data_IF_939590004023
#
_entry.id   IF_939590004023
#
_cell.length_a   1.000
_cell.length_b   1.000
_cell.length_c   1.000
_cell.angle_alpha   90.00
_cell.angle_beta   90.00
_cell.angle_gamma   90.00
#
_symmetry.space_group_name_H-M   'P 1'
#
loop_
_entity.id
_entity.type
_entity.pdbx_description
1 polymer ?
#
# COMPACT_ATOMS: atom_id res chain seq x y z
N UNK A 1 12.65 -26.18 38.63
CA UNK A 1 11.77 -26.27 38.06
C UNK A 1 12.05 -25.78 36.83
N UNK A 2 11.88 -26.76 35.64
CA UNK A 2 12.48 -26.33 34.15
C UNK A 2 12.61 -25.16 33.56
N UNK A 3 13.18 -24.77 32.92
CA UNK A 3 13.59 -24.07 31.40
C UNK A 3 13.10 -24.71 30.47
N UNK A 4 11.57 -25.05 30.45
CA UNK A 4 11.18 -25.30 29.42
C UNK A 4 11.39 -24.05 27.93
N UNK A 5 12.46 -24.55 27.02
CA UNK A 5 13.17 -23.50 25.89
C UNK A 5 12.44 -24.53 24.72
N UNK A 6 11.04 -24.25 24.59
CA UNK A 6 10.17 -24.92 24.08
C UNK A 6 10.22 -24.59 22.36
N UNK A 7 11.43 -25.26 22.02
CA UNK A 7 11.91 -25.53 20.67
C UNK A 7 11.08 -24.96 19.64
N UNK A 8 10.99 -23.78 19.12
CA UNK A 8 10.37 -23.19 18.09
C UNK A 8 10.45 -24.19 17.14
N UNK A 9 8.98 -24.49 16.34
CA UNK A 9 9.47 -25.37 14.97
C UNK A 9 10.01 -24.78 14.10
N UNK A 10 11.00 -25.76 13.55
CA UNK A 10 12.33 -25.06 12.88
C UNK A 10 11.58 -24.39 11.63
N UNK A 11 10.09 -25.07 11.32
CA UNK A 11 9.80 -24.26 10.29
C UNK A 11 8.17 -23.52 10.75
N UNK A 12 7.93 -22.09 10.28
CA UNK A 12 6.77 -21.32 10.47
C UNK A 12 5.76 -22.32 10.11
N UNK A 13 4.29 -21.98 10.49
CA UNK A 13 3.12 -22.12 8.99
C UNK A 13 3.11 -22.04 8.07
N UNK A 14 2.59 -23.01 7.10
CA UNK A 14 2.47 -22.76 5.85
C UNK A 14 1.79 -21.25 5.40
N UNK A 15 1.76 -20.50 4.85
CA UNK A 15 0.76 -19.39 4.28
C UNK A 15 -0.64 -19.81 4.03
N UNK A 16 -1.59 -18.88 4.53
CA UNK A 16 -3.47 -19.19 4.47
C UNK A 16 -3.17 -19.29 2.14
N UNK A 17 -4.36 -19.33 1.94
CA UNK A 17 -5.02 -19.77 1.10
C UNK A 17 -4.67 -18.21 -0.21
N UNK A 18 -4.60 -17.09 0.64
CA UNK A 18 -4.65 -15.90 0.22
C UNK A 18 -2.78 -15.57 0.13
N UNK A 19 -2.06 -16.46 0.69
CA UNK A 19 -0.58 -15.77 1.00
C UNK A 19 -0.37 -15.27 2.25
N UNK A 20 -1.18 -15.09 3.15
CA UNK A 20 -1.30 -14.29 4.30
C UNK A 20 -0.39 -14.76 5.65
N UNK A 21 1.05 -14.99 5.80
CA UNK A 21 1.80 -15.55 7.07
C UNK A 21 1.16 -14.74 8.44
N UNK A 22 1.64 -15.15 9.26
CA UNK A 22 1.12 -15.28 10.39
C UNK A 22 1.36 -13.65 10.92
N UNK A 23 2.69 -13.22 10.30
CA UNK A 23 3.10 -11.80 10.39
C UNK A 23 2.64 -10.62 9.66
N UNK A 24 1.76 -11.38 8.82
CA UNK A 24 0.45 -10.28 7.88
C UNK A 24 -0.27 -10.15 9.20
N UNK A 25 -0.86 -11.05 9.84
CA UNK A 25 -1.67 -10.52 11.04
C UNK A 25 -1.61 -9.95 11.79
N UNK A 26 -0.14 -10.19 12.57
CA UNK A 26 0.70 -9.23 13.35
C UNK A 26 0.63 -8.06 13.24
N UNK A 27 1.45 -7.64 12.10
CA UNK A 27 1.22 -6.14 11.39
C UNK A 27 -0.11 -5.40 11.74
N UNK A 28 -1.09 -5.90 11.46
CA UNK A 28 -2.59 -5.48 12.01
C UNK A 28 -3.12 -4.94 13.44
N UNK A 29 -2.63 -5.69 14.33
CA UNK A 29 -2.98 -5.70 15.86
C UNK A 29 -2.49 -4.64 16.28
N UNK A 30 -3.40 -3.38 16.78
CA UNK A 30 -3.25 -3.26 17.79
C UNK A 30 -2.13 -3.26 18.91
N UNK A 31 -1.81 -2.01 19.33
CA UNK A 31 -1.51 -1.99 21.16
C UNK A 31 -0.10 -2.38 20.98
N UNK A 32 0.40 -2.86 22.17
CA UNK A 32 1.84 -3.46 22.50
C UNK A 32 1.88 -5.11 22.10
N UNK A 33 0.72 -5.70 22.20
CA UNK A 33 0.97 -6.99 21.92
C UNK A 33 0.94 -6.97 20.56
N UNK A 34 0.53 -6.54 19.65
CA UNK A 34 0.82 -6.64 17.78
C UNK A 34 2.45 -6.64 17.92
N UNK A 35 3.19 -5.64 18.49
CA UNK A 35 4.31 -5.44 18.48
C UNK A 35 5.40 -6.67 19.15
N UNK A 36 4.95 -7.17 20.28
CA UNK A 36 5.56 -8.17 20.69
C UNK A 36 5.70 -9.72 19.98
N UNK A 37 3.99 -9.50 19.51
CA UNK A 37 3.77 -10.62 18.27
C UNK A 37 4.67 -10.92 17.52
N UNK A 38 4.71 -9.45 16.54
CA UNK A 38 5.74 -9.35 15.33
C UNK A 38 7.30 -9.44 15.71
N UNK A 39 7.21 -9.22 16.83
CA UNK A 39 8.85 -9.29 17.76
C UNK A 39 8.77 -10.89 17.23
N UNK A 40 7.78 -11.66 18.30
CA UNK A 40 8.35 -13.07 18.31
C UNK A 40 8.54 -13.60 16.64
N UNK A 41 7.69 -13.30 15.96
CA UNK A 41 7.67 -14.19 14.52
C UNK A 41 8.95 -13.56 13.85
N UNK A 42 9.32 -12.53 13.88
CA UNK A 42 10.56 -12.05 13.30
C UNK A 42 11.80 -12.79 13.75
N UNK A 43 11.86 -13.19 15.26
CA UNK A 43 12.89 -13.67 16.07
C UNK A 43 12.91 -15.47 15.42
N UNK A 44 12.06 -15.89 15.66
CA UNK A 44 11.10 -17.27 14.40
C UNK A 44 11.78 -17.26 13.02
N UNK A 45 12.51 -16.43 12.41
CA UNK A 45 12.71 -16.00 11.05
C UNK A 45 11.33 -16.15 10.25
N UNK A 46 10.65 -15.69 10.70
CA UNK A 46 9.24 -14.77 9.26
C UNK A 46 9.99 -14.19 8.39
N UNK A 47 9.72 -14.15 7.14
CA UNK A 47 10.25 -13.36 5.93
C UNK A 47 9.45 -11.72 6.16
N UNK A 48 9.71 -10.98 6.37
CA UNK A 48 8.95 -9.69 7.06
C UNK A 48 8.78 -8.68 4.93
N UNK A 49 9.73 -9.79 4.23
CA UNK A 49 8.89 -9.33 2.86
C UNK A 49 8.24 -9.99 2.22
N UNK A 50 8.04 -11.30 2.45
CA UNK A 50 6.58 -11.91 2.06
C UNK A 50 5.45 -11.42 1.12
N UNK A 51 5.27 -11.42 0.31
CA UNK A 51 4.24 -10.85 -0.26
C UNK A 51 2.85 -12.07 0.01
N UNK A 52 1.86 -11.55 0.17
CA UNK A 52 0.77 -12.05 0.03
C UNK A 52 0.00 -12.53 -1.41
N UNK A 53 -0.79 -13.01 -1.51
CA UNK A 53 -1.72 -12.76 -3.07
C UNK A 53 -1.73 -11.56 -3.32
N UNK A 54 -1.97 -11.36 -4.75
CA UNK A 54 -2.70 -9.60 -5.15
C UNK A 54 -4.13 -10.01 -4.86
N UNK A 55 -4.41 -9.26 -4.40
CA UNK A 55 -5.96 -8.97 -3.66
C UNK A 55 -6.67 -8.16 -5.05
N UNK A 56 -8.02 -8.29 -5.16
CA UNK A 56 -8.64 -7.85 -6.37
C UNK A 56 -9.61 -6.74 -5.52
N UNK A 57 -9.46 -6.29 -4.40
CA UNK A 57 -10.07 -5.00 -3.67
C UNK A 57 -10.01 -3.43 -4.21
N UNK A 58 -8.06 -3.70 -4.83
CA UNK A 58 -8.40 -2.09 -5.34
C UNK A 58 -8.58 -2.10 -7.01
N UNK A 59 -8.68 -3.24 -7.53
CA UNK A 59 -8.92 -2.88 -9.29
C UNK A 59 -9.72 -2.21 -9.32
N UNK A 60 -9.94 -1.25 -9.86
CA UNK A 60 -10.90 -0.15 -10.44
C UNK A 60 -11.64 -0.63 -10.86
N UNK A 61 -12.55 -1.45 -10.55
CA UNK A 61 -14.07 -1.88 -11.49
C UNK A 61 -14.67 -2.17 -9.96
N UNK A 62 -14.44 -1.57 -8.35
CA UNK A 62 -15.79 -1.47 -8.25
C UNK A 62 -16.53 -0.42 -8.08
N UNK A 63 -17.41 -0.31 -8.77
CA UNK A 63 -18.85 0.19 -9.32
C UNK A 63 -19.25 -0.96 -9.72
N UNK A 64 -20.00 -1.16 -8.26
CA UNK A 64 -21.28 -1.74 -7.83
C UNK A 64 -21.79 -3.56 -8.19
N UNK A 65 -21.88 -3.98 -6.89
CA UNK A 65 -22.23 -5.44 -6.66
C UNK A 65 -21.34 -6.20 -6.62
N UNK A 66 -21.59 -7.47 -5.75
CA UNK A 66 -22.73 -7.96 -4.45
C UNK A 66 -21.90 -9.15 -4.23
N UNK A 67 -22.20 -9.28 -2.84
CA UNK A 67 -22.68 -10.22 -2.33
C UNK A 67 -22.84 -11.16 -3.19
N UNK A 68 -21.61 -12.22 -3.23
CA UNK A 68 -22.40 -13.63 -3.57
C UNK A 68 -21.16 -14.93 -3.02
N UNK A 69 -21.28 -15.06 -2.03
CA UNK A 69 -20.77 -16.88 -1.46
C UNK A 69 -21.00 -17.74 -2.81
N UNK A 70 -20.53 -18.93 -2.88
CA UNK A 70 -20.55 -20.10 -3.37
C UNK A 70 -21.47 -20.43 -4.38
N UNK A 71 -20.66 -21.85 -5.05
CA UNK A 71 -21.86 -22.77 -5.96
C UNK A 71 -22.29 -22.44 -7.40
N UNK A 72 -21.66 -23.45 -8.46
CA UNK A 72 -22.42 -24.05 -9.48
C UNK A 72 -22.40 -24.06 -10.34
N UNK A 73 -21.56 -24.63 -11.97
CA UNK A 73 -22.33 -25.29 -12.93
C UNK A 73 -22.54 -24.62 -14.41
N UNK A 74 -21.87 -25.08 -14.94
CA UNK A 74 -22.34 -25.25 -16.81
C UNK A 74 -23.48 -24.38 -17.05
N UNK A 75 -23.52 -23.87 -17.72
CA UNK A 75 -24.09 -23.39 -19.46
C UNK A 75 -24.02 -22.25 -20.30
N UNK A 76 -23.52 -22.07 -21.63
CA UNK A 76 -23.18 -21.11 -22.49
C UNK A 76 -24.82 -19.99 -23.09
N UNK A 77 -23.97 -19.02 -23.56
CA UNK A 77 -24.68 -18.39 -24.56
C UNK A 77 -24.42 -17.02 -24.64
N UNK A 78 -24.12 -16.64 -25.76
CA UNK A 78 -23.55 -15.97 -26.35
C UNK A 78 -23.99 -14.21 -26.49
N UNK A 79 -23.70 -13.01 -26.01
CA UNK A 79 -24.78 -11.71 -26.32
C UNK A 79 -23.47 -10.76 -26.05
N UNK A 80 -23.25 -10.29 -27.79
CA UNK A 80 -23.20 -9.37 -27.73
C UNK A 80 -23.45 -7.94 -27.59
N UNK A 81 -22.24 -7.11 -26.12
CA UNK A 81 -22.95 -5.41 -25.63
C UNK A 81 -21.44 -4.75 -25.92
N UNK A 82 -21.50 -3.64 -26.70
CA UNK A 82 -20.24 -2.74 -27.26
C UNK A 82 -19.46 -2.55 -26.55
N UNK A 83 -18.20 -2.57 -26.87
CA UNK A 83 -17.35 -1.93 -26.43
C UNK A 83 -16.95 -0.53 -26.61
N UNK A 84 -17.28 0.34 -25.15
CA UNK A 84 -16.53 1.31 -25.08
C UNK A 84 -16.13 1.63 -24.15
N UNK A 85 -14.64 1.90 -23.39
CA UNK A 85 -14.21 2.76 -22.24
C UNK A 85 -13.43 1.82 -21.07
N UNK A 86 -12.77 0.36 -21.82
CA UNK A 86 -12.62 -0.38 -20.30
C UNK A 86 -10.80 0.38 -20.71
N UNK A 87 -10.29 0.72 -19.42
CA UNK A 87 -9.35 1.00 -19.03
C UNK A 87 -8.33 -0.83 -18.89
N UNK A 88 -7.38 -0.64 -19.98
CA UNK A 88 -6.51 -2.23 -19.92
C UNK A 88 -5.73 -2.63 -18.95
N UNK A 89 -6.06 -2.81 -18.12
CA UNK A 89 -4.96 -3.62 -17.51
C UNK A 89 -4.75 -5.31 -17.87
N UNK A 90 -3.78 -5.42 -18.40
CA UNK A 90 -3.77 -6.50 -18.73
C UNK A 90 -3.60 -7.80 -17.83
N UNK A 91 -3.66 -8.78 -17.79
CA UNK A 91 -3.09 -9.83 -16.57
C UNK A 91 -1.58 -9.80 -16.12
N UNK A 92 -0.53 -9.31 -17.19
CA UNK A 92 0.71 -9.30 -17.11
C UNK A 92 1.13 -7.88 -15.86
N UNK A 93 -0.11 -6.80 -16.16
CA UNK A 93 0.39 -5.63 -15.38
C UNK A 93 -0.45 -5.91 -13.82
N UNK A 94 -1.70 -7.07 -13.74
CA UNK A 94 -1.88 -7.68 -12.63
C UNK A 94 -0.84 -7.91 -11.71
N UNK A 95 -0.25 -8.97 -12.24
CA UNK A 95 0.89 -9.69 -11.63
C UNK A 95 2.46 -8.46 -11.42
N UNK A 96 2.42 -7.22 -12.06
CA UNK A 96 3.26 -6.16 -11.60
C UNK A 96 2.86 -5.49 -10.04
N UNK A 97 1.43 -5.74 -9.70
CA UNK A 97 1.29 -5.21 -8.83
C UNK A 97 1.56 -5.38 -7.41
N UNK A 98 1.95 -6.79 -7.14
CA UNK A 98 2.23 -7.55 -6.08
C UNK A 98 0.85 -7.44 -4.99
N UNK A 99 0.96 -8.29 -3.84
CA UNK A 99 0.48 -8.48 -2.51
C UNK A 99 1.29 -7.84 -2.11
N UNK A 100 0.34 -7.55 -0.95
CA UNK A 100 0.85 -6.88 1.22
C UNK A 100 1.59 -7.68 1.20
N UNK A 101 2.44 -7.34 1.72
CA UNK A 101 3.54 -7.80 2.43
C UNK A 101 3.07 -7.04 3.93
N UNK A 102 3.58 -7.35 4.95
CA UNK A 102 3.67 -7.18 6.52
C UNK A 102 3.86 -5.51 6.91
N UNK A 103 4.87 -5.16 6.21
CA UNK A 103 4.99 -3.78 6.21
C UNK A 103 3.85 -2.68 5.88
N UNK A 104 3.47 -3.12 4.32
CA UNK A 104 2.56 -2.43 4.19
C UNK A 104 1.35 -2.26 4.87
N UNK A 105 0.84 -3.46 5.28
CA UNK A 105 -0.25 -3.54 6.36
C UNK A 105 0.10 -2.70 7.36
N UNK A 106 1.26 -2.52 8.07
CA UNK A 106 1.73 -1.96 8.93
C UNK A 106 1.70 0.07 8.69
N UNK A 107 2.60 0.14 7.61
CA UNK A 107 2.27 1.86 7.03
C UNK A 107 0.68 2.35 7.02
N UNK A 108 0.25 1.53 6.13
CA UNK A 108 -1.23 1.65 5.61
C UNK A 108 -2.62 1.82 7.34
N UNK A 109 -1.76 1.71 8.28
CA UNK A 109 -2.38 1.66 9.37
C UNK A 109 -2.79 3.05 9.63
N UNK A 110 -4.22 3.45 10.06
CA UNK A 110 -4.53 5.20 10.24
C UNK A 110 -5.01 4.95 11.69
N UNK A 111 -4.49 4.37 12.17
CA UNK A 111 -5.12 3.91 13.85
C UNK A 111 -3.05 2.95 14.35
N UNK A 112 -3.21 4.10 15.58
CA UNK A 112 -2.22 3.66 16.78
C UNK A 112 -0.77 4.15 15.87
N UNK A 113 -0.38 5.41 15.87
CA UNK A 113 0.59 5.14 14.42
C UNK A 113 1.95 4.95 15.64
N UNK A 114 1.84 5.27 16.91
CA UNK A 114 2.95 4.83 17.85
C UNK A 114 3.09 2.90 17.81
N UNK A 115 2.37 2.26 17.70
CA UNK A 115 3.04 1.12 17.39
C UNK A 115 2.78 0.36 15.94
N UNK A 116 2.37 1.23 15.13
CA UNK A 116 2.46 0.69 13.97
C UNK A 116 3.54 1.14 13.49
N UNK A 117 4.64 2.35 14.08
CA UNK A 117 6.01 2.82 13.88
C UNK A 117 6.65 1.89 14.42
N UNK A 118 6.97 1.09 15.65
CA UNK A 118 7.67 -0.04 16.40
C UNK A 118 7.29 -1.21 15.18
N UNK A 119 6.36 -1.52 14.89
CA UNK A 119 6.58 -2.57 14.07
C UNK A 119 7.15 -2.46 12.79
N UNK A 120 6.81 -0.99 11.93
CA UNK A 120 7.25 -0.63 10.97
C UNK A 120 9.15 -0.81 11.17
N UNK A 121 9.45 -0.35 12.04
CA UNK A 121 11.01 -0.37 12.67
C UNK A 121 11.49 -1.86 13.07
N UNK A 122 10.49 -2.72 13.49
CA UNK A 122 11.07 -4.00 13.78
C UNK A 122 11.51 -4.95 12.31
N UNK A 123 9.77 -4.59 11.69
CA UNK A 123 10.45 -4.90 10.01
C UNK A 123 11.66 -4.76 8.92
N UNK A 124 12.24 -3.45 9.29
CA UNK A 124 12.84 -2.82 8.75
C UNK A 124 14.35 -3.63 9.42
N UNK A 125 14.24 -3.67 10.61
CA UNK A 125 15.70 -4.17 11.54
C UNK A 125 15.97 -5.39 10.88
N UNK A 126 14.79 -6.16 10.26
CA UNK A 126 14.87 -7.52 10.49
C UNK A 126 15.39 -7.77 8.78
N UNK A 127 15.05 -6.60 8.35
CA UNK A 127 15.99 -6.68 6.42
C UNK A 127 14.67 -6.77 5.83
N UNK A 128 13.76 -6.28 5.86
CA UNK A 128 12.27 -6.16 4.91
C UNK A 128 12.52 -5.33 3.82
N UNK A 129 12.30 -5.24 2.78
CA UNK A 129 12.40 -4.52 1.35
C UNK A 129 11.14 -3.26 1.83
N UNK A 130 11.63 -2.36 1.51
CA UNK A 130 10.72 -1.50 1.37
C UNK A 130 10.39 -0.18 0.15
N UNK A 131 10.27 -1.27 -0.94
CA UNK A 131 10.39 -1.07 -2.07
C UNK A 131 9.26 -1.59 -2.99
N UNK A 132 8.98 -2.90 -2.59
CA UNK A 132 7.81 -3.74 -2.73
C UNK A 132 6.73 -2.80 -2.74
N UNK A 133 6.44 -3.27 -4.57
CA UNK A 133 4.41 -2.53 -4.73
C UNK A 133 3.73 -3.77 -3.88
N UNK A 134 2.45 -3.03 -3.70
CA UNK A 134 1.34 -3.59 -4.04
C UNK A 134 0.45 -2.82 -4.42
N UNK A 135 -0.70 -3.46 -5.16
CA UNK A 135 -1.56 -2.47 -5.89
C UNK A 135 -1.04 -0.76 -6.54
N UNK A 136 0.27 -1.19 -7.02
CA UNK A 136 1.17 0.01 -7.33
C UNK A 136 1.42 1.10 -6.11
N UNK A 137 1.16 0.63 -4.91
CA UNK A 137 1.80 1.64 -3.60
C UNK A 137 3.00 1.17 -3.28
N UNK A 138 3.78 2.04 -3.06
CA UNK A 138 5.19 1.21 -2.03
C UNK A 138 4.83 1.67 -0.34
N UNK A 139 5.62 0.86 0.56
CA UNK A 139 5.02 1.03 1.63
C UNK A 139 4.94 2.42 1.90
N UNK A 140 6.31 3.75 1.43
CA UNK A 140 6.20 5.20 1.92
C UNK A 140 5.11 5.61 1.59
N UNK A 141 4.16 5.20 0.14
CA UNK A 141 2.98 6.17 0.12
C UNK A 141 2.20 5.91 0.83
N UNK A 142 1.70 4.53 1.33
CA UNK A 142 0.97 4.06 2.26
C UNK A 142 0.60 4.66 3.41
N UNK A 143 2.13 5.05 4.07
CA UNK A 143 2.50 6.07 4.91
C UNK A 143 2.19 7.46 5.11
N UNK A 144 2.33 7.91 4.32
CA UNK A 144 1.81 9.28 3.44
C UNK A 144 0.64 9.38 3.70
N UNK A 145 -0.38 8.43 3.20
CA UNK A 145 -2.18 8.51 2.46
C UNK A 145 -2.82 8.22 3.70
N UNK A 146 -1.97 7.22 5.07
CA UNK A 146 -2.52 7.03 6.37
C UNK A 146 -2.24 8.27 7.22
N UNK A 147 -1.43 9.09 6.70
CA UNK A 147 -1.03 10.30 7.66
C UNK A 147 -0.59 9.99 8.85
N UNK A 148 0.31 8.95 8.40
CA UNK A 148 1.71 8.63 9.66
C UNK A 148 3.20 9.19 9.55
N UNK A 149 3.15 10.36 9.99
CA UNK A 149 4.32 10.98 9.63
C UNK A 149 5.20 9.67 10.11
N UNK A 150 5.36 9.81 11.41
CA UNK A 150 6.55 8.72 12.28
C UNK A 150 7.16 7.32 11.29
N UNK A 151 5.62 7.29 10.82
CA UNK A 151 6.92 5.77 9.36
C UNK A 151 7.06 6.23 8.41
N UNK A 152 6.29 7.75 7.98
CA UNK A 152 7.22 8.38 6.80
C UNK A 152 8.49 8.86 7.25
N UNK A 153 8.92 9.20 8.29
CA UNK A 153 10.08 9.47 8.84
C UNK A 153 11.24 8.81 8.93
N UNK A 154 10.42 7.72 9.28
CA UNK A 154 11.26 6.07 9.46
C UNK A 154 12.07 5.80 8.06
N UNK A 155 10.52 5.55 7.51
CA UNK A 155 11.16 4.97 5.53
C UNK A 155 11.90 5.75 4.96
N UNK A 156 11.91 7.53 5.50
CA UNK A 156 12.92 8.46 4.62
C UNK A 156 14.33 8.14 5.23
N UNK A 157 14.38 7.52 6.40
CA UNK A 157 15.73 7.75 6.73
C UNK A 157 16.39 6.49 6.60
N UNK A 158 15.70 5.28 5.99
CA UNK A 158 15.72 4.00 6.34
C UNK A 158 16.76 3.85 4.74
N UNK A 159 18.19 3.26 4.38
CA UNK A 159 18.42 3.86 3.59
C UNK A 159 18.50 2.98 2.20
N UNK A 160 17.71 1.59 2.04
CA UNK A 160 17.43 1.23 1.31
C UNK A 160 16.14 1.76 0.32
N UNK A 161 15.68 2.57 1.35
CA UNK A 161 13.87 3.56 0.64
C UNK A 161 14.26 4.42 -0.47
N UNK A 162 13.75 3.44 -1.96
CA UNK A 162 13.78 4.57 -3.01
C UNK A 162 12.67 5.65 -3.31
N UNK A 163 12.83 6.58 -2.83
CA UNK A 163 11.64 7.88 -2.54
C UNK A 163 11.10 7.91 -3.95
N UNK A 164 11.93 7.86 -5.39
CA UNK A 164 11.92 8.15 -6.79
C UNK A 164 11.23 6.82 -6.54
N UNK A 165 11.07 5.61 -6.45
CA UNK A 165 10.16 4.64 -7.26
C UNK A 165 8.91 5.09 -7.68
N UNK A 166 8.78 4.61 -9.37
CA UNK A 166 7.42 5.27 -10.03
C UNK A 166 6.02 4.39 -9.56
N UNK A 167 5.43 4.87 -9.19
CA UNK A 167 4.40 4.14 -8.58
C UNK A 167 3.39 3.65 -9.88
N UNK A 168 2.49 2.51 -10.07
CA UNK A 168 1.29 1.93 -10.99
C UNK A 168 -0.12 3.02 -11.15
N UNK A 169 -0.37 2.26 -12.05
CA UNK A 169 -1.98 3.34 -12.30
C UNK A 169 -1.93 4.99 -12.49
N UNK A 170 -0.67 5.31 -12.92
CA UNK A 170 -0.19 6.84 -12.83
C UNK A 170 -0.05 7.67 -11.84
N UNK A 171 -0.20 7.16 -10.39
CA UNK A 171 0.57 7.63 -9.43
C UNK A 171 1.26 8.89 -9.13
N UNK A 172 2.50 8.17 -10.26
CA UNK A 172 3.87 9.07 -10.54
C UNK A 172 4.79 8.38 -9.29
N UNK A 173 5.11 9.46 -8.23
CA UNK A 173 5.89 8.90 -7.19
C UNK A 173 5.28 9.30 -5.71
N UNK A 174 5.74 8.67 -4.82
CA UNK A 174 5.92 9.55 -3.60
C UNK A 174 5.34 11.06 -3.66
N UNK A 175 5.86 12.18 -3.85
CA UNK A 175 5.76 13.24 -4.08
C UNK A 175 4.66 13.54 -5.02
N UNK A 176 4.40 12.71 -5.81
CA UNK A 176 3.04 13.06 -6.71
C UNK A 176 1.36 12.65 -5.68
N UNK A 177 1.67 11.67 -4.83
CA UNK A 177 0.79 11.10 -3.85
C UNK A 177 0.67 12.58 -3.07
N UNK A 178 2.11 12.96 -2.53
CA UNK A 178 1.81 14.27 -1.44
C UNK A 178 1.07 15.44 -1.94
N UNK A 179 1.19 15.90 -2.90
CA UNK A 179 0.74 16.99 -3.77
C UNK A 179 -0.89 16.46 -3.92
N UNK A 180 -1.40 15.35 -4.61
CA UNK A 180 -2.51 15.18 -4.72
C UNK A 180 -3.51 14.87 -3.54
N UNK A 181 -4.54 16.00 -3.73
CA UNK A 181 -5.40 16.00 -2.47
C UNK A 181 -6.77 14.53 -2.26
N UNK A 182 -6.29 13.60 -3.73
CA UNK A 182 -7.35 12.29 -3.23
C UNK A 182 -6.53 11.43 -3.08
N UNK A 183 -5.38 11.59 -2.47
CA UNK A 183 -4.55 10.89 -1.26
C UNK A 183 -3.96 10.79 -0.30
N UNK A 184 -3.82 12.25 -0.13
CA UNK A 184 -3.63 13.06 1.05
C UNK A 184 -4.36 14.27 1.30
N UNK A 185 -5.43 13.59 2.21
CA UNK A 185 -6.65 14.53 2.97
C UNK A 185 -6.53 14.58 4.55
N UNK A 186 -5.66 13.75 4.61
CA UNK A 186 -5.28 13.98 6.94
C UNK A 186 -4.48 14.61 7.49
N UNK A 187 -3.86 15.31 6.45
CA UNK A 187 -3.11 16.49 6.70
C UNK A 187 -3.52 17.85 6.56
N UNK A 188 -3.76 19.04 7.23
CA UNK A 188 -4.16 20.35 6.64
C UNK A 188 -2.95 20.73 6.23
N UNK A 189 -3.08 21.57 5.70
CA UNK A 189 -1.86 22.40 4.65
C UNK A 189 -0.82 22.97 4.54
N UNK A 190 -0.01 22.85 6.57
CA UNK A 190 0.90 23.24 6.96
C UNK A 190 1.95 22.10 6.39
N UNK A 191 0.90 21.51 7.35
CA UNK A 191 1.57 19.66 7.42
C UNK A 191 2.11 19.19 6.20
N UNK A 192 1.15 18.91 5.32
CA UNK A 192 1.44 18.93 4.35
C UNK A 192 2.51 19.30 2.84
N UNK A 193 2.39 20.85 3.22
CA UNK A 193 3.56 21.38 3.02
C UNK A 193 5.04 21.13 3.34
N UNK A 194 4.93 20.70 4.92
CA UNK A 194 6.45 20.20 5.33
C UNK A 194 6.68 18.40 5.14
N UNK A 195 5.73 18.20 4.70
CA UNK A 195 5.99 16.53 4.13
C UNK A 195 6.77 16.65 2.60
N UNK A 196 5.96 17.70 2.26
CA UNK A 196 6.53 18.07 1.02
C UNK A 196 7.86 18.38 0.44
N UNK A 197 8.54 19.55 1.19
CA UNK A 197 9.68 19.90 1.64
C UNK A 197 10.63 18.20 2.25
N UNK A 198 9.97 17.94 3.04
CA UNK A 198 10.73 16.47 3.28
C UNK A 198 11.12 15.69 2.46
N UNK A 199 10.40 15.48 1.89
CA UNK A 199 10.19 14.49 0.33
C UNK A 199 11.07 15.41 -0.52
N UNK A 200 11.23 16.43 -1.06
CA UNK A 200 12.54 17.22 -1.45
C UNK A 200 13.58 17.35 -1.09
N UNK A 201 13.68 17.27 0.50
CA UNK A 201 15.23 17.65 0.90
C UNK A 201 15.95 16.27 0.72
N UNK A 202 15.45 15.18 0.54
CA UNK A 202 15.56 13.73 0.89
C UNK A 202 15.76 13.17 -0.46
N UNK A 203 15.44 14.68 -1.81
CA UNK A 203 15.82 14.07 -3.08
C UNK A 203 14.26 13.37 -3.74
N UNK A 204 13.57 13.54 -3.42
CA UNK A 204 12.03 13.00 -3.97
C UNK A 204 12.03 13.73 -5.09
N UNK A 205 12.24 14.86 -5.58
CA UNK A 205 12.01 15.86 -6.95
C UNK A 205 13.16 15.36 -7.98
N UNK A 206 13.24 13.99 -8.33
CA UNK A 206 14.39 13.99 -9.61
C UNK A 206 13.65 14.41 -11.00
N UNK A 207 14.46 14.80 -11.59
CA UNK A 207 12.89 15.73 -12.76
C UNK A 207 13.02 14.59 -14.10
N UNK A 208 13.61 13.19 -13.79
CA UNK A 208 12.95 12.64 -14.74
C UNK A 208 11.76 11.21 -14.59
N UNK A 209 11.01 11.33 -13.65
CA UNK A 209 9.81 10.78 -13.39
C UNK A 209 9.01 11.17 -14.29
N UNK A 210 8.28 10.41 -15.29
CA UNK A 210 7.27 10.65 -16.33
C UNK A 210 5.87 10.72 -15.47
N UNK A 211 5.52 11.72 -15.25
CA UNK A 211 4.08 12.22 -14.82
C UNK A 211 3.30 11.95 -16.00
N UNK A 212 2.36 11.08 -15.21
CA UNK A 212 1.27 10.18 -16.31
C UNK A 212 -0.19 11.36 -16.09
N UNK A 213 -0.10 12.28 -17.28
CA UNK A 213 -1.14 12.97 -17.49
C UNK A 213 -2.17 12.68 -18.06
N UNK A 214 -3.53 12.21 -17.41
CA UNK A 214 -4.62 11.71 -17.52
C UNK A 214 -4.33 12.64 -18.95
N UNK A 215 -4.85 12.43 -20.23
CA UNK A 215 -5.38 12.87 -21.06
C UNK A 215 -6.83 13.49 -21.30
N UNK A 216 -7.20 14.78 -21.21
CA UNK A 216 -8.12 15.36 -20.54
C UNK A 216 -9.24 14.46 -21.02
N UNK A 217 -10.07 14.30 -19.72
CA UNK A 217 -11.51 14.63 -20.33
C UNK A 217 -12.08 15.68 -20.23
N UNK A 218 -12.59 16.60 -21.04
CA UNK A 218 -13.05 17.65 -21.05
C UNK A 218 -12.71 18.76 -19.98
N UNK A 219 -11.89 19.08 -19.15
CA UNK A 219 -12.13 20.27 -18.21
C UNK A 219 -12.42 21.98 -19.36
N UNK A 220 -13.26 21.15 -19.64
CA UNK A 220 -14.56 22.43 -20.08
C UNK A 220 -16.22 22.20 -19.74
N UNK A 221 -16.60 22.32 -18.81
CA UNK A 221 -17.88 22.74 -18.53
C UNK A 221 -18.03 23.38 -16.77
N UNK A 222 -17.53 24.17 -16.54
CA UNK A 222 -17.13 24.60 -15.07
C UNK A 222 -17.19 26.28 -14.49
N UNK A 223 -16.76 26.98 -15.68
CA UNK A 223 -16.55 28.44 -15.84
C UNK A 223 -17.59 28.70 -17.08
N UNK A 224 -19.04 29.03 -16.74
CA UNK A 224 -19.83 29.51 -17.60
C UNK A 224 -21.17 29.36 -16.79
N UNK A 225 -21.34 30.41 -15.26
CA UNK A 225 -22.99 30.93 -15.32
C UNK A 225 -22.36 32.01 -14.82
N UNK A 226 -22.43 33.13 -15.59
CA UNK A 226 -22.56 34.71 -15.63
C UNK A 226 -24.07 34.70 -15.01
N UNK A 227 -23.92 35.74 -14.19
CA UNK A 227 -25.50 37.06 -13.93
C UNK A 227 -24.52 37.81 -12.93
N UNK A 228 -23.65 38.87 -13.48
CA UNK A 228 -24.34 40.14 -12.94
C UNK A 228 -25.55 40.67 -13.77
N UNK A 229 -26.85 40.97 -13.11
CA UNK A 229 -27.87 42.23 -13.39
C UNK A 229 -27.33 42.74 -12.09
#
# INVERSE_FOLDING_TARGET
LSDAVTELPDALPAPSLDGLTPLHYAALLPGMEGVQICSLLLKASADPSRQATADKSFTINSSGGTNKSASGSSRGQNSSTNLTGQDYVTTEQRALLGGRTPLHLACARDYDHENATKIVQLMLDAGANPNLMCNGHTPLTLSIASGNDACVALLLRHPKTNVNQELSHGLGSALCVATSRAFEYRRDTDARIDLIKQLIGVGGASVRLRMFVPRKRNLCECMSQTTCV
#
